data_IF_855888624503
#
_entry.id   IF_855888624503
#
_cell.length_a   1.000
_cell.length_b   1.000
_cell.length_c   1.000
_cell.angle_alpha   90.00
_cell.angle_beta   90.00
_cell.angle_gamma   90.00
#
_symmetry.space_group_name_H-M   'P 1'
#
loop_
_entity.id
_entity.type
_entity.pdbx_description
1 polymer ?
#
# COMPACT_ATOMS: atom_id res chain seq x y z
N UNK A 1 2.60 24.46 -11.52
CA UNK A 1 1.61 23.46 -10.91
C UNK A 1 1.81 22.33 -12.02
N UNK A 2 1.98 21.33 -11.46
CA UNK A 2 2.13 20.05 -12.50
C UNK A 2 0.73 19.56 -12.11
N UNK A 3 -0.39 19.46 -13.19
CA UNK A 3 -1.32 19.08 -13.31
C UNK A 3 -1.97 17.34 -13.11
N UNK A 4 -2.42 17.00 -12.39
CA UNK A 4 -2.86 15.17 -13.02
C UNK A 4 -2.49 14.79 -14.18
N UNK A 5 -3.03 15.64 -14.93
CA UNK A 5 -2.73 15.12 -16.59
C UNK A 5 -1.31 15.28 -17.03
N UNK A 6 -0.80 16.42 -16.38
CA UNK A 6 0.84 16.57 -16.82
C UNK A 6 1.61 15.04 -16.02
N UNK A 7 1.33 14.49 -14.94
CA UNK A 7 2.20 13.73 -14.58
C UNK A 7 1.68 11.93 -15.10
N UNK A 8 0.03 12.00 -15.92
CA UNK A 8 0.26 11.06 -16.11
C UNK A 8 0.68 10.96 -17.59
N UNK A 9 1.15 12.09 -18.70
CA UNK A 9 1.80 11.79 -19.36
C UNK A 9 3.74 11.95 -19.47
N UNK A 10 4.05 12.23 -18.78
CA UNK A 10 5.30 11.76 -17.53
C UNK A 10 5.69 10.36 -17.61
N UNK A 11 4.76 9.83 -16.68
CA UNK A 11 4.70 8.87 -16.15
C UNK A 11 4.45 7.66 -17.37
N UNK A 12 3.31 7.98 -18.62
CA UNK A 12 3.60 7.28 -19.75
C UNK A 12 4.45 7.32 -20.96
N UNK A 13 5.89 8.03 -20.68
CA UNK A 13 6.90 8.18 -21.65
C UNK A 13 7.74 7.61 -21.23
N UNK A 14 7.50 6.25 -20.59
CA UNK A 14 8.94 5.58 -19.97
C UNK A 14 9.08 4.22 -20.32
N UNK A 15 8.03 4.00 -21.78
CA UNK A 15 7.87 2.79 -22.32
C UNK A 15 9.16 2.71 -22.98
N UNK A 16 9.82 1.45 -22.99
CA UNK A 16 11.04 1.67 -24.07
C UNK A 16 10.20 0.72 -25.28
N UNK A 17 10.59 1.36 -26.45
CA UNK A 17 10.72 1.10 -27.52
C UNK A 17 10.81 -0.38 -28.34
N UNK A 18 9.91 -1.13 -28.37
CA UNK A 18 10.22 -2.67 -28.44
C UNK A 18 9.91 -2.42 -30.25
N UNK A 19 11.47 -2.50 -29.90
CA UNK A 19 12.05 -2.88 -31.75
C UNK A 19 11.45 -3.85 -32.68
N UNK A 20 10.26 -3.12 -33.15
CA UNK A 20 9.23 -4.19 -33.84
C UNK A 20 9.93 -4.98 -34.85
N UNK A 21 11.38 -5.29 -35.12
CA UNK A 21 12.11 -6.30 -36.15
C UNK A 21 10.80 -6.96 -37.21
N UNK A 22 10.57 -6.19 -38.31
CA UNK A 22 9.96 -6.65 -39.70
C UNK A 22 10.56 -7.63 -40.03
N UNK A 23 9.90 -8.95 -40.13
CA UNK A 23 9.87 -10.09 -40.69
C UNK A 23 8.85 -10.32 -41.64
N UNK A 24 9.64 -10.19 -42.74
CA UNK A 24 8.63 -10.49 -44.31
C UNK A 24 7.69 -11.81 -44.14
N UNK A 25 7.06 -12.41 -44.77
CA UNK A 25 7.22 -13.30 -45.59
C UNK A 25 6.23 -14.97 -44.86
N UNK A 26 4.91 -15.38 -44.71
CA UNK A 26 4.82 -16.33 -44.42
C UNK A 26 3.09 -16.55 -44.21
N UNK A 27 2.17 -16.91 -45.19
CA UNK A 27 0.78 -17.21 -44.42
C UNK A 27 1.17 -18.62 -43.72
N UNK A 28 0.18 -18.58 -42.67
CA UNK A 28 -1.10 -19.72 -42.21
C UNK A 28 -1.50 -18.76 -40.95
N UNK A 29 -2.52 -19.10 -40.75
CA UNK A 29 -3.30 -18.57 -39.58
C UNK A 29 -3.56 -19.37 -38.68
N UNK A 30 -2.47 -18.58 -37.44
CA UNK A 30 -2.87 -19.70 -36.04
C UNK A 30 -2.30 -18.11 -35.00
N UNK A 31 -3.67 -17.93 -34.43
CA UNK A 31 -3.79 -16.38 -33.80
C UNK A 31 -3.34 -17.02 -32.05
N UNK A 32 -1.81 -16.76 -32.15
CA UNK A 32 -1.46 -16.79 -30.78
C UNK A 32 -1.67 -15.30 -29.62
N UNK A 33 -2.99 -16.06 -28.57
CA UNK A 33 -2.49 -15.39 -27.69
C UNK A 33 -2.00 -14.53 -26.94
N UNK A 34 -1.31 -13.03 -27.09
CA UNK A 34 -0.34 -12.87 -25.99
C UNK A 34 -0.76 -12.46 -24.76
N UNK A 35 -0.99 -13.58 -24.04
CA UNK A 35 -1.62 -13.08 -22.90
C UNK A 35 -0.36 -12.07 -21.78
N UNK A 36 -0.49 -10.77 -21.95
CA UNK A 36 -0.01 -9.82 -21.22
C UNK A 36 -0.50 -10.19 -19.29
N UNK A 37 0.47 -11.06 -19.06
CA UNK A 37 0.86 -11.21 -17.64
C UNK A 37 1.88 -10.33 -17.33
N UNK A 38 1.43 -9.24 -17.29
CA UNK A 38 2.41 -8.42 -16.23
C UNK A 38 2.53 -8.74 -14.64
N UNK A 39 3.54 -9.59 -14.71
CA UNK A 39 4.18 -10.42 -13.37
C UNK A 39 4.51 -9.56 -12.80
N UNK A 40 3.80 -8.53 -11.79
CA UNK A 40 4.79 -7.84 -10.89
C UNK A 40 5.32 -8.35 -9.53
N UNK A 41 6.41 -8.55 -10.51
CA UNK A 41 7.72 -9.38 -9.28
C UNK A 41 7.94 -8.47 -8.05
N UNK A 42 6.95 -8.54 -7.45
CA UNK A 42 7.30 -7.67 -5.98
C UNK A 42 8.79 -8.48 -5.40
N UNK A 43 9.55 -7.63 -5.36
CA UNK A 43 10.93 -8.19 -4.35
C UNK A 43 10.88 -7.77 -3.40
N UNK A 44 10.17 -7.89 -2.42
CA UNK A 44 10.59 -7.70 -0.89
C UNK A 44 11.86 -7.39 -0.41
N UNK A 45 12.06 -6.53 -0.56
CA UNK A 45 13.35 -6.49 0.45
C UNK A 45 13.25 -6.69 1.92
N UNK A 46 14.04 -7.67 2.48
CA UNK A 46 13.51 -8.00 3.66
C UNK A 46 14.92 -7.41 4.35
N UNK A 47 14.75 -6.34 5.09
CA UNK A 47 15.88 -5.59 5.97
C UNK A 47 14.87 -4.84 7.17
N UNK A 48 15.70 -4.77 8.36
CA UNK A 48 15.05 -4.19 9.29
C UNK A 48 14.47 -2.74 9.20
N UNK A 49 13.10 -2.63 9.27
CA UNK A 49 12.56 -1.39 9.39
C UNK A 49 13.29 -0.56 9.61
N UNK A 50 13.24 1.13 8.79
CA UNK A 50 14.21 1.86 9.31
C UNK A 50 13.32 2.50 10.49
N UNK A 51 13.87 3.43 11.33
CA UNK A 51 13.73 4.01 12.05
C UNK A 51 14.45 4.99 12.44
N UNK A 52 13.79 6.15 13.34
CA UNK A 52 13.96 7.50 13.78
C UNK A 52 14.11 8.04 15.09
N UNK A 53 14.70 8.57 15.77
CA UNK A 53 14.54 9.21 17.08
C UNK A 53 13.69 10.50 16.82
N UNK A 54 12.33 10.12 17.89
CA UNK A 54 12.01 11.25 18.14
C UNK A 54 12.64 12.31 18.83
N UNK A 55 12.80 13.74 18.25
CA UNK A 55 13.56 14.47 18.71
C UNK A 55 13.98 14.75 20.18
N UNK A 56 12.78 14.95 20.94
CA UNK A 56 12.63 15.46 22.18
C UNK A 56 12.88 14.17 23.11
N UNK A 57 12.43 12.78 22.33
CA UNK A 57 12.07 11.70 23.64
C UNK A 57 13.54 10.65 23.50
N UNK A 58 13.96 10.66 22.13
CA UNK A 58 14.63 9.76 21.46
C UNK A 58 14.09 7.96 21.18
N UNK A 59 12.48 8.27 21.29
CA UNK A 59 12.12 7.04 20.93
C UNK A 59 12.40 6.85 19.64
N UNK A 60 12.87 5.50 19.04
CA UNK A 60 12.89 5.13 17.75
C UNK A 60 11.45 4.91 17.03
N UNK A 61 10.50 5.29 16.36
CA UNK A 61 9.79 5.26 15.63
C UNK A 61 10.00 4.79 14.48
N UNK A 62 9.22 3.76 13.00
CA UNK A 62 9.45 3.27 11.52
C UNK A 62 9.32 4.69 11.25
N UNK A 63 9.98 5.00 10.26
CA UNK A 63 10.11 6.32 9.18
C UNK A 63 8.73 6.37 8.64
N UNK A 64 7.97 5.03 8.54
CA UNK A 64 6.50 5.05 7.78
C UNK A 64 5.57 4.71 8.60
N UNK A 65 4.86 4.89 9.17
CA UNK A 65 3.57 4.85 9.68
C UNK A 65 1.75 4.52 8.90
N UNK A 66 0.94 3.78 9.39
CA UNK A 66 -0.12 4.20 9.02
C UNK A 66 -0.95 5.28 9.90
N UNK A 67 -1.66 6.42 8.70
CA UNK A 67 -2.75 6.93 9.58
C UNK A 67 -4.06 6.41 9.51
N UNK A 68 -4.94 6.73 10.00
CA UNK A 68 -6.21 6.14 10.30
C UNK A 68 -7.54 6.91 10.11
N UNK A 69 -7.07 8.22 9.18
CA UNK A 69 -8.12 9.00 8.57
C UNK A 69 -9.15 8.74 7.84
N UNK A 70 -8.76 7.30 6.85
CA UNK A 70 -9.53 7.00 5.77
C UNK A 70 -10.71 5.99 6.62
N UNK A 71 -10.27 5.66 8.23
CA UNK A 71 -11.20 4.61 8.77
C UNK A 71 -12.85 5.38 9.47
N UNK A 72 -13.91 5.43 8.73
CA UNK A 72 -15.00 6.36 8.79
C UNK A 72 -16.23 5.55 9.91
N UNK A 73 -16.91 6.25 10.24
CA UNK A 73 -17.91 5.80 11.34
C UNK A 73 -18.56 5.42 10.26
N UNK A 74 -18.85 6.22 9.00
CA UNK A 74 -19.61 5.54 7.97
C UNK A 74 -19.35 5.03 6.64
N UNK A 75 -17.97 4.44 7.56
CA UNK A 75 -17.66 2.97 6.35
C UNK A 75 -18.67 2.03 6.22
N UNK A 76 -18.59 1.26 5.09
CA UNK A 76 -19.57 0.15 5.18
C UNK A 76 -18.67 -1.40 5.70
N UNK A 77 -19.23 -2.35 6.00
CA UNK A 77 -18.65 -3.58 6.57
C UNK A 77 -17.72 -4.07 5.76
N UNK A 78 -17.74 -4.06 4.07
CA UNK A 78 -16.89 -4.44 3.53
C UNK A 78 -15.57 -3.47 3.36
N UNK A 79 -15.91 -2.00 3.41
CA UNK A 79 -14.68 -1.17 3.64
C UNK A 79 -14.11 -1.53 4.78
N UNK A 80 -14.59 -1.43 6.06
CA UNK A 80 -14.04 -1.87 7.46
C UNK A 80 -13.34 -3.63 7.11
N UNK A 81 -13.97 -4.16 6.87
CA UNK A 81 -13.26 -5.79 6.87
C UNK A 81 -12.08 -5.56 5.92
N UNK A 82 -11.99 -4.41 4.61
CA UNK A 82 -10.55 -4.24 4.14
C UNK A 82 -9.66 -3.25 4.43
N UNK A 83 -9.97 -2.56 5.43
CA UNK A 83 -9.36 -1.22 6.99
C UNK A 83 -8.89 -2.52 7.88
N UNK A 84 -9.17 -3.51 8.16
CA UNK A 84 -9.04 -4.38 9.17
C UNK A 84 -7.80 -5.37 8.67
N UNK A 85 -7.91 -5.65 7.61
CA UNK A 85 -6.91 -6.50 7.00
C UNK A 85 -5.45 -5.45 6.71
N UNK A 86 -5.36 -4.09 6.37
CA UNK A 86 -4.37 -3.52 6.15
C UNK A 86 -4.04 -3.38 8.05
N UNK A 87 -4.75 -3.17 8.56
CA UNK A 87 -4.16 -3.03 10.18
C UNK A 87 -3.78 -4.13 11.35
N UNK A 88 -4.21 -5.12 10.75
CA UNK A 88 -3.89 -6.55 10.94
C UNK A 88 -2.44 -6.90 9.89
N UNK A 89 -2.33 -6.30 9.01
CA UNK A 89 -0.71 -6.89 8.24
C UNK A 89 0.30 -5.73 8.99
N UNK A 90 -0.32 -4.32 9.04
CA UNK A 90 0.79 -4.09 10.06
C UNK A 90 1.44 -4.51 11.16
N UNK A 91 0.35 -4.86 11.82
CA UNK A 91 0.53 -5.35 13.18
C UNK A 91 1.44 -6.58 13.42
N UNK A 92 1.17 -7.85 11.89
CA UNK A 92 1.78 -8.99 11.98
C UNK A 92 2.96 -8.83 11.59
N UNK A 93 3.93 -10.31 12.16
CA UNK A 93 5.42 -9.47 12.72
C UNK A 93 5.80 -8.53 12.78
N UNK A 94 5.17 -7.93 13.60
CA UNK A 94 5.44 -6.19 14.04
C UNK A 94 6.88 -5.93 14.35
N UNK A 95 8.08 -6.47 14.36
CA UNK A 95 9.25 -6.52 14.59
C UNK A 95 9.85 -5.95 12.94
N UNK A 96 8.99 -6.11 12.03
CA UNK A 96 9.05 -6.32 10.23
C UNK A 96 8.60 -5.28 9.56
N UNK A 97 7.21 -4.88 9.98
CA UNK A 97 6.21 -3.79 9.13
C UNK A 97 6.63 -2.71 9.89
N UNK A 98 6.73 -2.11 11.09
CA UNK A 98 6.31 -1.42 11.87
C UNK A 98 5.50 -1.09 12.28
N UNK A 99 5.11 -0.94 13.79
CA UNK A 99 4.12 -0.34 15.02
C UNK A 99 3.99 0.49 15.31
N UNK A 100 3.44 1.46 13.57
CA UNK A 100 3.11 3.06 14.00
C UNK A 100 1.49 3.43 13.40
N UNK A 101 0.81 3.69 13.86
CA UNK A 101 -0.43 3.51 13.87
C UNK A 101 -0.82 5.10 14.40
N UNK A 102 -1.26 6.04 13.16
CA UNK A 102 -2.22 7.59 13.98
C UNK A 102 -3.40 7.75 14.07
N UNK A 103 -3.59 8.01 15.03
CA UNK A 103 -5.20 8.04 15.04
C UNK A 103 -5.84 9.30 15.80
N UNK A 104 -6.75 10.23 16.02
CA UNK A 104 -6.89 11.41 16.68
C UNK A 104 -8.34 11.12 16.66
N UNK A 105 -9.25 12.03 17.47
CA UNK A 105 -10.84 11.71 17.89
C UNK A 105 -11.74 12.52 16.63
N UNK A 106 -11.45 13.47 15.74
CA UNK A 106 -11.90 13.86 14.75
C UNK A 106 -11.75 12.73 13.40
N UNK A 107 -10.99 12.04 13.13
CA UNK A 107 -10.86 11.18 12.33
C UNK A 107 -11.99 10.18 12.08
N UNK A 108 -12.17 10.24 10.62
CA UNK A 108 -13.56 9.47 10.64
C UNK A 108 -14.77 9.95 11.17
N UNK A 109 -14.69 10.75 11.86
CA UNK A 109 -16.03 11.21 12.80
C UNK A 109 -15.87 10.30 14.04
N UNK A 110 -14.68 9.63 14.33
CA UNK A 110 -14.71 8.70 15.78
C UNK A 110 -14.20 7.26 14.98
N UNK A 111 -14.59 7.05 14.05
CA UNK A 111 -14.34 5.51 13.72
C UNK A 111 -12.91 5.44 13.79
N UNK A 112 -12.05 5.71 13.50
CA UNK A 112 -10.51 5.85 13.34
C UNK A 112 -10.20 5.05 14.87
N UNK A 113 -10.65 5.53 15.73
CA UNK A 113 -10.38 5.18 17.51
C UNK A 113 -11.30 4.08 17.87
N UNK A 114 -12.39 4.22 17.47
CA UNK A 114 -13.47 3.15 18.16
C UNK A 114 -13.07 1.41 17.28
N UNK A 115 -12.81 1.56 15.75
CA UNK A 115 -12.51 0.64 15.08
C UNK A 115 -11.41 -0.17 15.28
N UNK A 116 -9.92 0.81 15.19
CA UNK A 116 -9.01 0.08 15.40
C UNK A 116 -8.77 0.13 17.00
N UNK A 117 -8.79 0.08 18.05
CA UNK A 117 -9.20 0.12 18.97
C UNK A 117 -9.74 -1.44 19.15
N UNK A 118 -11.30 -1.27 18.58
CA UNK A 118 -11.76 -2.90 18.89
C UNK A 118 -10.54 -3.85 18.07
N UNK A 119 -10.67 -3.60 17.34
CA UNK A 119 -9.40 -4.68 16.54
C UNK A 119 -8.28 -4.50 16.83
N UNK A 120 -7.61 -3.81 17.70
CA UNK A 120 -6.38 -4.19 18.37
C UNK A 120 -6.72 -5.29 19.39
N UNK A 121 -7.77 -4.76 20.34
CA UNK A 121 -8.72 -5.72 21.52
C UNK A 121 -8.43 -7.26 20.82
N UNK A 122 -9.36 -7.91 19.78
CA UNK A 122 -9.52 -8.42 18.81
C UNK A 122 -8.06 -9.40 18.44
N UNK A 123 -7.36 -8.49 18.57
CA UNK A 123 -5.91 -9.29 17.41
C UNK A 123 -5.30 -9.49 18.64
N UNK A 124 -5.17 -9.07 20.21
CA UNK A 124 -4.62 -8.82 21.19
C UNK A 124 -3.32 -8.11 20.82
N UNK A 125 -3.23 -6.87 19.97
CA UNK A 125 -2.34 -6.18 20.08
C UNK A 125 -2.39 -5.22 21.46
N UNK A 126 -1.47 -5.33 21.94
CA UNK A 126 -1.23 -4.61 23.44
C UNK A 126 0.23 -4.66 23.52
N UNK A 127 0.37 -3.65 24.81
CA UNK A 127 2.21 -3.48 24.88
C UNK A 127 2.99 -4.39 25.45
#
# INVERSE_FOLDING_TARGET
MITRRDWLRIAGLAAPALTLACREGGSDGETVEVASTVEHASTTVQGPVMTRPIPSSGEELPVIGLGGRWISANSTDAELADHREVLHELARDAEGAGRLFDSAAGYGGGGSEEYAGQWAEEDGIQD
#
